data_IF_088552517458
#
_entry.id   IF_088552517458
#
_cell.length_a   1.000
_cell.length_b   1.000
_cell.length_c   1.000
_cell.angle_alpha   90.00
_cell.angle_beta   90.00
_cell.angle_gamma   90.00
#
_symmetry.space_group_name_H-M   'P 1'
#
loop_
_entity.id
_entity.type
_entity.pdbx_description
1 polymer ?
#
# COMPACT_ATOMS: atom_id res chain seq x y z
N UNK A 1 28.82 21.04 7.71
CA UNK A 1 27.63 20.58 8.64
C UNK A 1 26.13 20.42 8.18
N UNK A 2 26.20 19.77 7.04
CA UNK A 2 25.24 19.94 5.93
C UNK A 2 23.62 18.93 7.23
N UNK A 3 22.69 19.79 7.39
CA UNK A 3 21.87 19.24 7.74
C UNK A 3 21.18 18.15 6.65
N UNK A 4 20.81 17.40 5.90
CA UNK A 4 20.67 16.32 5.29
C UNK A 4 18.87 16.53 6.37
N UNK A 5 17.92 17.46 6.30
CA UNK A 5 16.57 16.96 7.06
C UNK A 5 16.20 15.72 6.44
N UNK A 6 16.15 14.32 6.46
CA UNK A 6 15.96 13.11 5.73
C UNK A 6 14.58 13.09 6.01
N UNK A 7 13.52 13.19 5.53
CA UNK A 7 12.46 13.51 5.73
C UNK A 7 11.68 12.40 6.44
N UNK A 8 10.55 13.11 6.74
CA UNK A 8 10.05 12.28 7.61
C UNK A 8 8.89 10.99 6.92
N UNK A 9 8.91 9.51 7.82
CA UNK A 9 7.89 9.09 7.10
C UNK A 9 6.86 8.40 7.91
N UNK A 10 5.73 7.89 7.04
CA UNK A 10 4.23 6.97 7.93
C UNK A 10 3.94 5.99 7.06
N UNK A 11 3.63 5.11 7.54
CA UNK A 11 3.01 4.12 7.02
C UNK A 11 2.36 3.13 7.45
N UNK A 12 1.34 3.18 6.07
CA UNK A 12 0.06 2.65 6.04
C UNK A 12 -0.42 0.93 6.17
N UNK A 13 -0.64 0.36 7.18
CA UNK A 13 -0.56 -1.12 7.15
C UNK A 13 -2.25 -1.71 7.11
N UNK A 14 -2.39 -2.85 6.69
CA UNK A 14 -3.71 -3.47 6.69
C UNK A 14 -3.36 -4.53 7.37
N UNK A 15 -5.23 -5.27 7.85
CA UNK A 15 -5.05 -6.36 8.50
C UNK A 15 -5.41 -7.30 7.56
N UNK A 16 -5.47 -6.85 6.52
CA UNK A 16 -5.71 -7.58 5.50
C UNK A 16 -5.40 -6.74 3.88
N UNK A 17 -5.62 -7.36 2.44
CA UNK A 17 -5.62 -7.37 1.26
C UNK A 17 -6.90 -6.60 1.13
N UNK A 18 -7.18 -4.96 0.40
CA UNK A 18 -8.34 -4.29 0.52
C UNK A 18 -9.03 -3.33 1.66
N UNK A 19 -8.13 -4.01 2.14
CA UNK A 19 -8.48 -2.93 3.90
C UNK A 19 -8.68 -1.38 3.38
N UNK A 20 -8.06 -0.85 2.25
CA UNK A 20 -8.02 0.88 1.95
C UNK A 20 -6.87 1.01 1.98
N UNK A 21 -5.62 0.72 2.00
CA UNK A 21 -4.25 1.20 2.40
C UNK A 21 -3.99 2.05 1.16
N UNK A 22 -4.31 1.71 0.07
CA UNK A 22 -3.69 2.80 -1.17
C UNK A 22 -4.91 3.86 -0.60
N UNK A 23 -5.83 3.90 -0.26
CA UNK A 23 -6.91 5.46 -0.93
C UNK A 23 -6.19 6.24 0.61
N UNK A 24 -6.38 5.55 1.97
CA UNK A 24 -5.98 5.94 3.09
C UNK A 24 -4.26 6.92 2.85
N UNK A 25 -3.76 6.11 2.17
CA UNK A 25 -2.15 6.49 1.73
C UNK A 25 -2.38 7.40 0.75
N UNK A 26 -2.87 7.61 -0.17
CA UNK A 26 -3.43 8.81 -1.05
C UNK A 26 -3.69 10.07 -0.33
N UNK A 27 -5.14 9.68 0.68
CA UNK A 27 -5.85 10.36 1.44
C UNK A 27 -4.47 11.39 2.55
N UNK A 28 -3.69 10.66 2.79
CA UNK A 28 -2.60 11.49 3.86
C UNK A 28 -1.55 12.03 2.26
N UNK A 29 -0.86 11.89 1.74
CA UNK A 29 -0.44 12.61 0.85
C UNK A 29 -1.46 13.47 0.37
N UNK A 30 -2.58 13.61 -0.26
CA UNK A 30 -3.11 15.03 0.31
C UNK A 30 -3.25 15.54 0.80
N UNK A 31 -3.60 15.09 2.34
CA UNK A 31 -3.62 15.65 3.78
C UNK A 31 -2.28 16.79 3.42
N UNK A 32 -1.25 16.15 3.73
CA UNK A 32 -0.05 16.99 4.10
C UNK A 32 0.33 17.83 2.75
N UNK A 33 -0.10 17.35 1.54
CA UNK A 33 0.47 18.22 0.82
C UNK A 33 -0.07 19.51 0.84
N UNK A 34 -1.80 20.00 1.10
CA UNK A 34 -2.38 20.95 1.62
C UNK A 34 -2.47 21.17 2.74
N UNK A 35 -1.36 20.86 3.57
CA UNK A 35 -0.27 21.44 5.16
C UNK A 35 0.78 22.18 4.11
N UNK A 36 0.79 22.32 2.79
CA UNK A 36 2.26 22.56 2.39
C UNK A 36 3.46 22.00 2.68
N UNK A 37 3.47 20.54 2.47
CA UNK A 37 4.47 19.87 2.60
C UNK A 37 4.45 19.65 1.45
N UNK A 38 6.22 19.36 0.92
CA UNK A 38 6.67 18.69 0.04
C UNK A 38 6.63 16.89 0.12
N UNK A 39 5.43 16.28 -0.50
CA UNK A 39 5.15 14.73 0.05
C UNK A 39 5.13 14.06 -1.35
N UNK A 40 6.17 12.75 -1.35
CA UNK A 40 5.83 11.74 -1.90
C UNK A 40 5.34 10.39 -1.38
N UNK A 41 4.58 9.50 -2.11
CA UNK A 41 4.20 8.19 -1.52
C UNK A 41 5.14 7.40 -1.84
N UNK A 42 4.97 6.06 -1.07
CA UNK A 42 6.22 5.35 -1.63
C UNK A 42 5.53 3.62 -1.32
N UNK A 43 6.17 2.57 -2.18
CA UNK A 43 5.52 1.43 -1.64
C UNK A 43 6.89 0.15 -2.35
N UNK A 44 7.38 -0.22 -1.53
CA UNK A 44 8.67 -0.74 -1.35
C UNK A 44 8.27 -2.24 -2.72
N UNK A 45 7.55 -2.75 -2.42
CA UNK A 45 7.14 -3.47 -3.99
C UNK A 45 5.68 -3.94 -3.74
N UNK A 46 5.17 -3.75 -4.93
CA UNK A 46 3.82 -3.70 -5.71
C UNK A 46 3.51 -5.40 -6.52
N UNK A 47 2.72 -5.57 -6.03
CA UNK A 47 2.34 -7.15 -7.24
C UNK A 47 0.86 -5.99 -7.86
N UNK A 48 1.00 -6.15 -9.21
CA UNK A 48 -0.09 -5.52 -10.47
C UNK A 48 -0.53 -6.00 -11.67
N UNK A 49 -1.03 -6.17 -12.38
CA UNK A 49 -1.13 -6.41 -13.46
C UNK A 49 -1.05 -5.09 -13.80
N UNK A 50 -2.28 -4.18 -13.61
CA UNK A 50 -2.31 -2.74 -14.34
C UNK A 50 -1.17 -1.78 -13.58
N UNK A 51 -0.21 -1.44 -14.92
CA UNK A 51 1.19 -0.31 -14.57
C UNK A 51 1.15 0.57 -15.47
N UNK A 52 1.59 1.50 -15.02
CA UNK A 52 1.76 2.80 -15.83
C UNK A 52 3.27 3.00 -16.25
N UNK A 53 3.12 3.59 -17.24
CA UNK A 53 4.94 3.75 -17.94
C UNK A 53 5.12 5.57 -17.10
N UNK A 54 6.00 5.54 -17.01
CA UNK A 54 6.38 6.77 -16.01
C UNK A 54 7.24 8.11 -18.24
N UNK A 55 7.12 9.55 -17.31
CA UNK A 55 7.86 10.41 -18.43
C UNK A 55 9.09 9.65 -19.02
N UNK A 56 9.81 8.86 -17.80
CA UNK A 56 11.00 8.53 -18.85
C UNK A 56 11.09 7.31 -19.31
N UNK A 57 9.83 6.86 -19.82
CA UNK A 57 9.76 5.22 -20.32
C UNK A 57 9.72 4.23 -19.39
N UNK A 58 9.43 4.41 -18.19
CA UNK A 58 9.59 3.11 -16.53
C UNK A 58 8.33 2.76 -16.58
N UNK A 59 8.40 1.66 -16.09
CA UNK A 59 7.07 0.80 -15.58
C UNK A 59 7.14 1.09 -14.21
N UNK A 60 6.20 1.28 -13.65
CA UNK A 60 5.66 1.50 -12.23
C UNK A 60 4.39 1.18 -11.94
N UNK A 61 3.78 0.72 -10.58
CA UNK A 61 2.67 0.02 -10.22
C UNK A 61 1.51 1.64 -10.53
N UNK A 62 0.29 1.33 -10.62
CA UNK A 62 -1.02 2.43 -10.94
C UNK A 62 -1.48 3.53 -9.25
N UNK A 63 -1.26 2.23 -8.75
CA UNK A 63 -2.09 2.78 -7.07
C UNK A 63 -0.48 3.94 -6.73
N UNK A 64 0.70 3.67 -6.82
CA UNK A 64 1.56 4.80 -6.75
C UNK A 64 1.60 6.21 -7.79
N UNK A 65 0.80 5.66 -8.64
CA UNK A 65 0.33 7.52 -9.19
C UNK A 65 -0.52 8.30 -9.09
N UNK A 66 -1.63 7.21 -8.27
CA UNK A 66 -2.99 7.65 -7.81
C UNK A 66 -2.37 8.25 -6.59
N UNK A 67 -1.45 7.71 -5.90
CA UNK A 67 -0.81 8.63 -4.63
C UNK A 67 0.22 10.28 -5.01
N UNK A 68 0.93 9.84 -6.52
CA UNK A 68 1.47 10.57 -6.52
C UNK A 68 0.72 12.20 -6.83
N UNK A 69 -0.33 11.91 -7.93
CA UNK A 69 -1.42 12.77 -8.05
C UNK A 69 -1.76 13.70 -6.98
N UNK A 70 -2.16 12.58 -5.65
CA UNK A 70 -2.65 13.37 -4.15
C UNK A 70 -1.87 13.57 -4.03
N UNK A 71 -0.48 13.84 -3.99
CA UNK A 71 0.11 14.36 -3.16
C UNK A 71 0.79 15.74 -4.49
N UNK A 72 0.65 15.85 -5.61
CA UNK A 72 0.56 16.73 -6.43
C UNK A 72 2.38 16.96 -6.83
N UNK A 73 2.93 15.50 -7.03
CA UNK A 73 4.24 15.19 -7.43
C UNK A 73 4.52 14.19 -8.73
N UNK A 74 5.28 14.59 -9.96
CA UNK A 74 5.69 13.73 -10.68
C UNK A 74 5.67 11.97 -10.70
N UNK A 75 4.43 11.41 -11.20
CA UNK A 75 4.94 9.61 -10.86
C UNK A 75 7.10 9.29 -11.12
N UNK A 76 7.28 8.56 -10.49
CA UNK A 76 8.50 8.37 -10.49
C UNK A 76 8.55 6.60 -10.11
N UNK A 77 9.47 5.85 -11.02
CA UNK A 77 9.80 4.98 -10.60
C UNK A 77 10.09 4.55 -9.01
N UNK A 78 11.08 5.44 -8.63
CA UNK A 78 11.43 5.42 -7.10
C UNK A 78 10.16 5.34 -6.39
N UNK A 79 9.39 5.28 -6.22
CA UNK A 79 8.33 5.17 -5.57
C UNK A 79 7.78 4.51 -5.42
N UNK A 80 7.92 3.32 -6.56
CA UNK A 80 7.42 1.51 -6.61
C UNK A 80 8.67 0.80 -6.97
N UNK A 81 9.87 0.81 -6.30
CA UNK A 81 11.00 0.09 -7.03
C UNK A 81 10.93 -1.57 -7.00
N UNK A 82 9.96 -2.03 -6.66
CA UNK A 82 9.64 -3.65 -7.39
C UNK A 82 8.47 -3.79 -7.69
N UNK A 83 8.13 -4.20 -8.62
CA UNK A 83 6.93 -4.22 -9.30
C UNK A 83 6.67 -5.90 -9.33
N UNK A 84 6.37 -6.50 -9.27
CA UNK A 84 5.66 -8.27 -9.60
C UNK A 84 4.72 -7.96 -10.84
N UNK A 85 4.52 -8.58 -11.72
CA UNK A 85 3.42 -8.81 -12.54
C UNK A 85 3.25 -10.08 -12.80
N UNK A 86 2.28 -10.99 -12.38
CA UNK A 86 1.87 -12.04 -12.18
C UNK A 86 1.55 -12.77 -13.58
N UNK A 87 2.42 -13.82 -14.09
CA UNK A 87 2.59 -14.47 -15.34
C UNK A 87 1.73 -15.63 -15.27
N UNK A 88 1.54 -16.53 -14.26
CA UNK A 88 1.11 -17.58 -13.68
C UNK A 88 0.89 -18.19 -12.53
N UNK A 89 0.04 -19.05 -12.37
CA UNK A 89 -0.34 -19.35 -10.91
C UNK A 89 0.93 -19.46 -9.98
N UNK A 90 2.03 -19.33 -10.35
CA UNK A 90 3.31 -20.11 -9.75
C UNK A 90 4.49 -18.88 -10.38
N UNK A 91 4.21 -17.82 -11.26
CA UNK A 91 5.72 -16.95 -11.54
C UNK A 91 4.96 -15.99 -12.02
N UNK A 92 6.52 -14.45 -11.54
CA UNK A 92 5.87 -13.27 -12.17
C UNK A 92 6.94 -12.44 -12.89
N UNK A 93 6.71 -11.71 -13.60
CA UNK A 93 7.60 -10.61 -14.32
C UNK A 93 8.00 -10.22 -13.13
N UNK A 94 9.47 -9.58 -13.03
CA UNK A 94 9.79 -9.30 -12.00
C UNK A 94 10.47 -7.61 -12.79
N UNK A 95 10.12 -6.74 -12.07
CA UNK A 95 10.41 -5.33 -12.64
C UNK A 95 11.28 -4.86 -11.37
N UNK A 96 12.51 -4.03 -11.24
CA UNK A 96 12.92 -3.74 -10.97
C UNK A 96 13.44 -2.04 -11.27
N UNK A 97 13.14 -1.13 -10.82
CA UNK A 97 13.06 0.58 -10.84
C UNK A 97 12.41 0.75 -12.74
N UNK A 98 11.27 0.36 -12.50
CA UNK A 98 11.15 0.11 -13.85
C UNK A 98 11.66 -0.91 -15.20
N UNK A 99 12.63 -1.30 -14.96
CA UNK A 99 13.03 -2.43 -16.20
C UNK A 99 12.39 -3.52 -16.05
N UNK A 100 12.68 -4.52 -16.45
CA UNK A 100 12.44 -5.65 -16.53
C UNK A 100 13.53 -6.34 -15.78
N UNK A 101 13.77 -7.55 -15.22
CA UNK A 101 14.57 -8.12 -14.48
C UNK A 101 14.57 -9.32 -14.98
N UNK A 102 13.52 -10.05 -15.54
CA UNK A 102 13.31 -11.50 -15.85
C UNK A 102 12.02 -11.80 -15.25
N UNK A 103 12.10 -13.22 -15.83
CA UNK A 103 10.76 -14.23 -15.27
C UNK A 103 11.23 -15.10 -14.16
N UNK A 104 10.35 -14.82 -12.73
CA UNK A 104 10.95 -15.55 -11.36
C UNK A 104 9.70 -16.40 -10.79
N UNK A 105 9.92 -17.73 -10.60
CA UNK A 105 8.61 -18.51 -9.83
C UNK A 105 8.64 -18.01 -8.50
N UNK A 106 7.83 -17.91 -8.14
CA UNK A 106 7.29 -17.52 -6.30
C UNK A 106 8.13 -17.76 -5.27
N UNK A 107 8.77 -19.17 -5.38
CA UNK A 107 9.41 -19.42 -4.71
C UNK A 107 10.91 -19.34 -4.76
N UNK A 108 11.24 -18.77 -5.83
CA UNK A 108 12.30 -18.29 -6.13
C UNK A 108 12.72 -16.70 -5.52
N UNK A 109 11.83 -15.62 -6.23
CA UNK A 109 11.47 -14.72 -5.73
C UNK A 109 11.60 -14.61 -3.94
N UNK A 110 10.64 -15.37 -3.42
CA UNK A 110 10.97 -15.26 -2.22
C UNK A 110 11.92 -15.14 -1.29
N UNK A 111 12.92 -16.51 -1.88
CA UNK A 111 14.49 -16.80 -1.81
C UNK A 111 15.54 -15.36 -1.86
N UNK A 112 15.01 -14.75 -2.94
CA UNK A 112 16.31 -13.63 -3.44
C UNK A 112 15.38 -12.60 -3.42
N UNK A 113 13.95 -11.81 -2.83
CA UNK A 113 13.79 -11.00 -2.37
C UNK A 113 14.18 -9.90 -1.95
N UNK A 114 15.76 -10.67 -0.69
CA UNK A 114 16.40 -9.68 0.37
C UNK A 114 17.48 -9.10 -0.82
N UNK A 115 17.66 -9.89 -1.47
CA UNK A 115 18.77 -9.13 -2.84
C UNK A 115 18.52 -7.38 -3.74
N UNK A 116 16.97 -7.36 -3.19
CA UNK A 116 16.30 -6.08 -4.07
C UNK A 116 16.74 -5.09 -2.69
N UNK A 117 16.83 -5.02 -1.61
CA UNK A 117 16.72 -4.10 -0.43
C UNK A 117 17.86 -3.10 -0.77
N UNK A 118 18.74 -3.03 -1.36
CA UNK A 118 19.44 -2.20 -1.75
C UNK A 118 18.64 -1.05 -2.64
N UNK A 119 18.19 -1.54 -3.39
CA UNK A 119 17.19 -0.61 -4.70
C UNK A 119 16.66 -0.17 -4.40
N UNK A 120 15.69 -0.97 -2.78
CA UNK A 120 14.25 -0.58 -2.11
C UNK A 120 14.55 0.56 -1.57
N UNK A 121 16.10 0.56 -0.66
CA UNK A 121 16.53 1.61 0.06
C UNK A 121 17.43 2.63 -0.96
N UNK A 122 17.79 2.72 -1.73
CA UNK A 122 18.66 4.02 -2.71
C UNK A 122 16.99 4.64 -3.04
N UNK A 123 16.31 4.20 -3.57
CA UNK A 123 14.98 4.89 -3.84
C UNK A 123 13.81 5.54 -2.77
N UNK A 124 13.88 4.75 -1.86
CA UNK A 124 13.71 5.19 -0.60
C UNK A 124 14.16 6.64 -0.33
N UNK A 125 15.67 6.33 -0.59
CA UNK A 125 16.77 8.15 0.07
C UNK A 125 17.02 8.78 -0.92
N UNK A 126 16.38 8.08 -2.14
CA UNK A 126 16.33 9.63 -3.03
C UNK A 126 15.16 10.45 -3.07
N UNK A 127 13.99 9.55 -2.61
CA UNK A 127 12.95 10.21 -2.50
C UNK A 127 13.26 11.26 -0.93
N UNK A 128 13.64 10.74 -0.07
CA UNK A 128 14.03 11.08 0.77
C UNK A 128 14.52 13.14 1.08
N UNK A 129 15.78 12.59 0.58
CA UNK A 129 16.56 13.42 0.06
C UNK A 129 15.59 15.08 -0.79
N UNK A 130 14.74 14.48 -1.51
CA UNK A 130 13.35 15.60 -2.15
C UNK A 130 12.45 15.95 -1.98
N UNK A 131 11.45 15.47 -0.05
CA UNK A 131 10.48 16.23 -0.45
C UNK A 131 10.34 16.05 1.47
N UNK A 132 9.59 16.43 2.13
CA UNK A 132 9.51 16.22 3.24
C UNK A 132 8.88 15.36 4.25
N UNK A 133 7.91 15.08 3.46
CA UNK A 133 7.44 13.55 3.65
C UNK A 133 7.43 12.33 3.25
N UNK A 134 7.40 11.29 3.31
CA UNK A 134 7.30 10.01 2.64
C UNK A 134 5.85 9.23 3.27
N UNK A 135 4.87 8.97 2.57
CA UNK A 135 3.97 7.80 2.57
C UNK A 135 4.12 6.61 2.43
N UNK A 136 4.87 5.85 3.03
CA UNK A 136 4.77 4.44 2.85
C UNK A 136 2.93 3.63 2.81
N UNK A 137 3.24 2.72 1.58
CA UNK A 137 2.08 1.80 1.99
C UNK A 137 2.49 0.07 1.67
N UNK A 138 2.14 -0.65 2.44
CA UNK A 138 2.53 -1.95 3.28
C UNK A 138 1.46 -3.13 1.69
N UNK A 139 1.84 -3.95 2.00
CA UNK A 139 0.89 -5.01 1.06
C UNK A 139 0.46 -6.17 1.57
N UNK A 140 -0.59 -6.68 1.97
CA UNK A 140 -1.29 -7.46 2.42
C UNK A 140 -1.55 -7.31 3.98
N UNK A 141 -1.32 -8.46 4.60
CA UNK A 141 -1.02 -8.17 6.41
C UNK A 141 -0.04 -8.31 7.02
N UNK A 142 0.28 -7.34 7.83
CA UNK A 142 1.79 -7.84 8.54
C UNK A 142 1.68 -8.99 9.32
N UNK A 143 0.74 -9.78 9.92
CA UNK A 143 0.35 -10.59 10.75
C UNK A 143 0.44 -12.46 9.44
N UNK A 144 0.83 -12.07 8.32
CA UNK A 144 1.34 -13.07 7.43
C UNK A 144 2.33 -13.81 8.51
N UNK A 145 2.42 -14.68 9.41
CA UNK A 145 3.91 -15.12 10.26
C UNK A 145 4.47 -16.00 9.87
N UNK A 146 4.42 -17.06 8.70
CA UNK A 146 4.74 -17.35 7.68
C UNK A 146 5.70 -16.82 6.75
N UNK A 147 4.89 -15.66 6.18
CA UNK A 147 6.50 -14.69 5.21
C UNK A 147 7.51 -14.03 6.11
N UNK A 148 7.36 -13.37 7.20
CA UNK A 148 7.58 -12.94 8.05
C UNK A 148 9.66 -13.05 8.21
N UNK A 149 9.88 -13.59 8.10
CA UNK A 149 11.37 -13.83 7.85
C UNK A 149 12.31 -13.16 7.04
N UNK A 150 11.42 -12.96 5.65
CA UNK A 150 12.02 -11.96 4.57
C UNK A 150 11.05 -11.23 4.47
N UNK A 151 10.38 -10.01 5.18
CA UNK A 151 9.74 -9.17 5.01
C UNK A 151 10.10 -8.10 4.54
N UNK A 152 10.06 -7.59 3.10
CA UNK A 152 10.40 -6.18 2.98
C UNK A 152 9.49 -4.99 2.41
N UNK A 153 8.01 -5.41 2.79
CA UNK A 153 6.90 -4.76 2.30
C UNK A 153 6.11 -4.22 4.07
N UNK A 154 6.14 -4.68 5.18
CA UNK A 154 5.36 -4.33 6.11
C UNK A 154 6.38 -4.11 7.53
N UNK A 155 6.47 -4.96 8.23
CA UNK A 155 7.26 -4.63 9.15
C UNK A 155 8.71 -4.37 8.99
N UNK A 156 9.03 -4.94 8.30
CA UNK A 156 10.29 -5.12 7.37
C UNK A 156 10.78 -4.27 6.90
N UNK A 157 10.00 -3.18 5.87
CA UNK A 157 9.82 -2.02 5.39
C UNK A 157 10.09 -0.93 6.93
N UNK A 158 8.96 -1.12 7.40
CA UNK A 158 8.81 -0.10 8.29
C UNK A 158 10.00 0.23 9.28
N UNK A 159 10.99 -0.88 9.60
CA UNK A 159 11.88 -1.19 10.13
C UNK A 159 13.10 -0.34 9.83
N UNK A 160 13.03 -0.87 8.08
CA UNK A 160 14.14 0.21 7.43
C UNK A 160 14.27 1.72 7.28
N UNK A 161 12.92 2.06 7.22
CA UNK A 161 12.21 3.54 7.08
C UNK A 161 12.46 4.16 8.67
N UNK A 162 12.44 3.57 9.66
CA UNK A 162 12.47 3.86 11.25
C UNK A 162 11.17 4.91 11.11
N UNK A 163 9.79 3.73 10.20
CA UNK A 163 8.97 5.04 10.08
C UNK A 163 7.62 4.10 11.23
N UNK A 164 6.95 5.21 12.03
CA UNK A 164 5.31 5.11 12.77
C UNK A 164 4.81 4.07 11.57
N UNK A 165 4.03 3.22 12.25
CA UNK A 165 2.60 2.61 11.73
C UNK A 165 1.30 2.87 12.11
N UNK A 166 0.28 2.93 10.98
CA UNK A 166 -1.09 2.95 11.07
C UNK A 166 -1.81 2.18 10.60
N UNK A 167 -2.28 1.13 11.42
CA UNK A 167 -2.68 -0.19 11.03
C UNK A 167 -4.64 0.26 10.74
N UNK A 168 -4.70 -0.39 9.55
CA UNK A 168 -6.18 -0.38 8.79
C UNK A 168 -6.62 -1.08 8.83
N UNK A 169 -7.82 -1.27 9.54
CA UNK A 169 -9.38 -2.83 9.44
C UNK A 169 -9.94 -1.47 8.57
N UNK A 170 -10.67 -3.09 7.51
CA UNK A 170 -11.89 -2.79 6.91
C UNK A 170 -13.59 -3.28 8.23
N UNK A 171 -14.36 -2.08 8.42
CA UNK A 171 -15.13 -2.50 9.16
C UNK A 171 -16.46 -3.54 8.30
N UNK A 172 -16.15 -2.79 6.79
CA UNK A 172 -17.92 -3.25 5.73
C UNK A 172 -17.59 -4.79 5.88
N UNK A 173 -16.80 -5.53 6.04
CA UNK A 173 -17.13 -6.82 6.19
C UNK A 173 -16.91 -7.66 7.40
N UNK A 174 -17.38 -6.93 7.74
CA UNK A 174 -17.71 -7.35 9.31
C UNK A 174 -15.85 -7.66 10.39
N UNK A 175 -15.90 -8.42 11.49
CA UNK A 175 -14.53 -8.66 11.58
C UNK A 175 -13.74 -7.73 12.34
N UNK A 176 -14.41 -6.82 11.92
CA UNK A 176 -12.72 -5.48 12.32
C UNK A 176 -12.07 -5.75 13.59
N UNK A 177 -13.15 -5.97 15.22
CA UNK A 177 -12.22 -5.85 15.87
C UNK A 177 -11.25 -7.39 16.21
N UNK A 178 -11.97 -8.23 15.52
CA UNK A 178 -10.46 -9.28 15.50
C UNK A 178 -9.84 -9.20 14.59
N UNK A 179 -9.70 -8.68 13.23
CA UNK A 179 -8.59 -8.28 12.61
C UNK A 179 -7.37 -6.90 13.25
N UNK A 180 -8.19 -6.14 13.77
CA UNK A 180 -6.87 -5.26 14.59
C UNK A 180 -6.51 -5.42 15.73
N UNK A 181 -7.36 -6.14 16.63
CA UNK A 181 -6.66 -6.66 17.75
C UNK A 181 -5.75 -7.97 17.63
N UNK A 182 -6.28 -8.76 16.65
CA UNK A 182 -5.39 -9.83 16.26
C UNK A 182 -3.85 -9.47 15.69
N UNK A 183 -4.29 -8.79 14.71
CA UNK A 183 -3.10 -8.55 14.20
C UNK A 183 -2.00 -7.62 14.96
N UNK A 184 -2.51 -6.61 15.89
CA UNK A 184 -1.42 -6.01 16.51
C UNK A 184 -0.63 -6.99 17.74
N UNK A 185 -1.93 -8.24 18.37
CA UNK A 185 -1.19 -9.41 19.02
C UNK A 185 -0.46 -10.57 18.55
N UNK A 186 -0.18 -10.81 17.09
CA UNK A 186 0.30 -11.54 16.53
C UNK A 186 1.76 -11.05 16.44
N UNK A 187 1.86 -9.50 16.13
CA UNK A 187 3.37 -9.11 16.07
C UNK A 187 4.17 -9.32 17.21
N UNK A 188 5.45 -9.06 16.91
CA UNK A 188 6.19 -9.03 18.39
C UNK A 188 6.37 -7.77 19.30
N UNK A 189 6.96 -7.51 20.25
CA UNK A 189 6.74 -6.61 21.13
C UNK A 189 6.99 -5.17 20.03
N UNK A 190 8.36 -5.23 19.33
CA UNK A 190 8.88 -4.42 18.87
C UNK A 190 8.65 -3.81 17.67
N UNK A 191 7.61 -4.65 16.94
CA UNK A 191 6.81 -4.22 16.14
C UNK A 191 5.53 -3.43 16.67
N UNK A 192 4.92 -4.25 17.34
CA UNK A 192 3.66 -3.52 18.61
C UNK A 192 3.52 -2.31 18.46
N UNK A 193 5.10 -1.97 19.05
CA UNK A 193 5.50 -0.47 19.47
C UNK A 193 5.86 0.17 18.41
N UNK A 194 5.77 -0.47 17.08
CA UNK A 194 6.00 0.67 15.72
C UNK A 194 4.42 1.15 15.39
N UNK A 195 3.31 0.10 15.73
CA UNK A 195 2.12 1.05 15.57
C UNK A 195 1.80 1.98 16.63
N UNK A 196 1.21 3.20 16.17
CA UNK A 196 1.02 4.21 16.57
C UNK A 196 -0.48 4.61 16.86
N UNK A 197 -0.76 4.07 15.56
CA UNK A 197 -2.52 3.60 15.96
C UNK A 197 -2.88 3.28 15.24
N UNK A 198 -4.62 3.06 15.43
CA UNK A 198 -5.18 2.19 14.10
C UNK A 198 -6.13 3.03 13.59
N UNK A 199 -6.77 2.67 12.75
CA UNK A 199 -7.88 3.35 11.85
C UNK A 199 -8.81 2.22 11.45
N UNK A 200 -10.19 2.57 11.67
CA UNK A 200 -11.65 1.61 11.49
C UNK A 200 -11.88 2.61 10.00
N UNK A 201 -11.74 1.63 8.95
CA UNK A 201 -12.19 2.33 7.57
C UNK A 201 -13.03 1.24 7.11
N UNK A 202 -13.91 2.36 6.00
CA UNK A 202 -14.89 2.30 5.38
C UNK A 202 -16.30 1.97 5.84
N UNK A 203 -16.14 2.68 7.03
CA UNK A 203 -17.82 2.42 8.12
C UNK A 203 -19.09 3.30 7.79
N UNK A 204 -20.20 2.71 7.68
CA UNK A 204 -21.41 2.70 7.10
C UNK A 204 -22.05 3.04 8.66
N UNK A 205 -23.17 4.11 8.75
CA UNK A 205 -24.31 4.11 9.50
C UNK A 205 -23.76 5.55 10.38
N UNK A 206 -24.33 5.11 11.30
CA UNK A 206 -24.23 6.45 12.37
C UNK A 206 -23.13 6.22 13.40
N UNK A 207 -21.46 7.11 13.41
CA UNK A 207 -20.46 6.85 13.92
C UNK A 207 -20.74 7.07 15.90
N UNK A 208 -21.61 7.56 16.10
CA UNK A 208 -22.62 7.79 17.03
C UNK A 208 -22.47 5.94 18.11
N UNK A 209 -22.87 5.31 17.46
CA UNK A 209 -23.44 3.96 17.65
C UNK A 209 -22.15 3.06 18.12
N UNK A 210 -20.67 3.99 17.09
CA UNK A 210 -19.99 2.98 17.38
C UNK A 210 -18.76 3.75 18.30
N UNK A 211 -18.72 4.46 18.78
CA UNK A 211 -17.95 5.21 20.12
C UNK A 211 -17.41 3.97 21.33
N UNK A 212 -18.70 3.12 21.58
CA UNK A 212 -17.64 1.97 22.52
C UNK A 212 -17.11 0.63 21.62
N UNK A 213 -17.46 1.09 20.39
CA UNK A 213 -16.32 0.07 19.49
C UNK A 213 -15.04 0.35 19.30
N UNK A 214 -15.10 1.90 19.67
CA UNK A 214 -13.49 2.88 20.03
C UNK A 214 -12.77 2.69 21.02
N UNK A 215 -13.67 2.42 21.88
CA UNK A 215 -13.18 2.36 23.40
C UNK A 215 -12.78 0.65 23.85
N UNK A 216 -13.48 0.03 23.30
CA UNK A 216 -12.92 -1.34 23.33
C UNK A 216 -11.66 -2.23 22.49
N UNK A 217 -11.42 -1.40 21.05
CA UNK A 217 -10.56 -1.59 20.32
C UNK A 217 -9.25 -0.77 21.09
N UNK A 218 -9.39 0.47 21.39
CA UNK A 218 -8.38 0.89 22.25
C UNK A 218 -8.30 -0.34 23.17
N UNK A 219 -8.78 -0.32 24.56
CA UNK A 219 -8.43 -1.42 25.65
C UNK A 219 -7.80 -2.41 25.26
N UNK A 220 -8.41 -3.43 23.98
CA UNK A 220 -8.46 -4.66 23.57
C UNK A 220 -6.18 -4.82 23.43
N UNK A 221 -6.95 -3.46 22.13
CA UNK A 221 -5.16 -3.50 21.61
C UNK A 221 -3.75 -3.11 22.48
N UNK A 222 -4.04 -1.97 23.36
CA UNK A 222 -3.61 -1.00 23.91
C UNK A 222 -2.84 0.18 22.63
N UNK A 223 -3.61 0.24 21.95
CA UNK A 223 -3.11 1.47 20.61
C UNK A 223 -4.91 2.56 20.47
N UNK A 224 -3.94 3.75 20.55
CA UNK A 224 -5.67 4.80 20.01
C UNK A 224 -5.98 4.51 18.69
N UNK A 225 -7.50 5.05 18.71
CA UNK A 225 -8.00 4.68 17.24
C UNK A 225 -7.91 5.98 16.70
N UNK A 226 -6.87 6.66 15.71
CA UNK A 226 -6.78 8.15 14.76
C UNK A 226 -8.22 8.03 14.37
N UNK A 227 -8.73 7.43 13.33
CA UNK A 227 -9.77 7.83 12.90
C UNK A 227 -11.55 6.38 12.42
N UNK A 228 -12.25 6.64 12.73
CA UNK A 228 -12.73 5.89 11.91
C UNK A 228 -13.48 6.34 10.48
N UNK A 229 -12.52 6.04 9.59
CA UNK A 229 -13.45 6.90 8.31
C UNK A 229 -14.45 6.39 7.49
N UNK A 230 -15.78 7.10 6.81
CA UNK A 230 -16.39 6.17 6.24
C UNK A 230 -16.03 5.75 5.13
N UNK A 231 -17.21 4.72 4.65
CA UNK A 231 -17.04 4.36 3.20
C UNK A 231 -17.39 5.67 2.29
N UNK A 232 -16.38 5.69 1.52
CA UNK A 232 -16.19 6.94 0.25
C UNK A 232 -16.17 5.97 -1.05
N UNK A 233 -17.27 6.23 -1.85
CA UNK A 233 -17.30 5.97 -3.36
C UNK A 233 -16.27 6.39 -4.09
N UNK A 234 -15.00 6.15 -4.48
CA UNK A 234 -14.31 6.91 -5.37
C UNK A 234 -14.20 6.28 -6.23
N UNK A 235 -14.26 7.10 -8.01
CA UNK A 235 -14.27 6.46 -9.27
C UNK A 235 -12.58 6.92 -9.23
N UNK A 236 -11.65 5.82 -8.69
CA UNK A 236 -11.03 5.23 -8.54
C UNK A 236 -10.17 4.29 -9.95
N UNK A 237 -9.37 4.70 -10.93
CA UNK A 237 -8.95 3.35 -11.66
C UNK A 237 -8.51 1.72 -11.14
N UNK A 238 -8.80 1.08 -11.24
CA UNK A 238 -9.10 -0.39 -10.06
C UNK A 238 -7.17 -0.74 -11.06
N UNK A 239 -6.85 -1.21 -9.63
CA UNK A 239 -5.40 -1.75 -9.79
C UNK A 239 -5.21 -2.72 -10.42
N UNK A 240 -6.13 -3.92 -10.51
CA UNK A 240 -6.28 -5.05 -10.98
C UNK A 240 -7.22 -5.12 -11.76
N UNK A 241 -6.86 -5.96 -12.70
CA UNK A 241 -7.46 -6.41 -14.39
C UNK A 241 -9.19 -7.24 -13.76
N UNK A 242 -8.68 -7.94 -12.43
CA UNK A 242 -10.04 -8.67 -12.06
C UNK A 242 -10.84 -8.21 -11.25
N UNK A 243 -11.40 -6.43 -11.85
CA UNK A 243 -12.08 -5.43 -11.00
C UNK A 243 -13.76 -6.15 -11.67
N UNK A 244 -14.78 -5.74 -10.84
CA UNK A 244 -16.01 -6.37 -10.80
C UNK A 244 -16.67 -5.12 -11.78
N UNK A 245 -15.84 -4.41 -12.05
CA UNK A 245 -16.29 -3.50 -13.10
C UNK A 245 -16.32 -3.41 -14.34
N UNK A 246 -15.45 -4.58 -14.94
CA UNK A 246 -15.00 -4.85 -15.56
C UNK A 246 -15.86 -5.78 -16.64
N UNK A 247 -16.91 -6.52 -15.47
CA UNK A 247 -18.08 -7.78 -15.76
C UNK A 247 -19.43 -6.83 -16.32
N UNK A 248 -19.63 -5.69 -15.87
CA UNK A 248 -20.68 -4.69 -15.74
C UNK A 248 -21.27 -4.24 -16.89
N UNK A 249 -22.54 -5.05 -17.56
CA UNK A 249 -22.96 -5.04 -18.86
C UNK A 249 -24.23 -4.02 -18.59
N UNK A 250 -24.05 -2.57 -18.53
CA UNK A 250 -25.01 -1.95 -18.67
C UNK A 250 -24.94 -1.67 -19.96
N UNK A 251 -26.40 -1.58 -20.61
CA UNK A 251 -26.88 -0.90 -21.83
C UNK A 251 -26.35 0.20 -22.07
N UNK A 252 -25.99 0.79 -23.00
CA UNK A 252 -25.63 2.44 -23.17
C UNK A 252 -26.29 2.84 -24.77
N UNK A 253 -26.19 3.86 -25.03
CA UNK A 253 -26.43 4.17 -26.51
C UNK A 253 -25.28 3.69 -27.55
N UNK A 254 -24.09 3.73 -27.07
CA UNK A 254 -23.17 3.29 -27.41
C UNK A 254 -22.63 2.04 -26.77
N UNK A 255 -22.45 0.73 -27.26
CA UNK A 255 -22.00 0.02 -27.23
C UNK A 255 -20.18 0.16 -27.49
N UNK A 256 -19.37 -0.12 -26.53
CA UNK A 256 -17.48 -0.23 -26.30
C UNK A 256 -17.73 -1.60 -25.86
N UNK A 257 -17.07 -2.81 -27.35
CA UNK A 257 -16.20 -3.75 -26.99
C UNK A 257 -14.59 -4.00 -26.34
N UNK A 258 -14.74 -4.07 -25.39
CA UNK A 258 -13.53 -4.13 -24.71
C UNK A 258 -12.57 -5.13 -24.78
N UNK A 259 -12.00 -5.41 -25.63
CA UNK A 259 -11.48 -7.17 -25.71
C UNK A 259 -10.08 -6.76 -24.86
N UNK A 260 -10.46 -8.27 -23.91
CA UNK A 260 -9.73 -8.33 -22.61
C UNK A 260 -8.64 -9.26 -23.05
N UNK A 261 -7.32 -9.26 -23.32
CA UNK A 261 -6.39 -10.08 -23.44
C UNK A 261 -5.91 -10.41 -22.58
N UNK A 262 -5.67 -11.91 -22.54
CA UNK A 262 -5.06 -12.48 -21.23
C UNK A 262 -3.69 -12.97 -21.48
N UNK A 263 -2.60 -12.07 -20.34
CA UNK A 263 -0.90 -12.47 -20.93
C UNK A 263 -0.75 -13.48 -20.87
N UNK A 264 -1.73 -14.25 -20.32
CA UNK A 264 -1.33 -16.28 -19.68
C UNK A 264 -1.81 -17.01 -21.18
N UNK A 265 -2.05 -16.43 -22.63
CA UNK A 265 -2.14 -17.18 -23.41
C UNK A 265 -1.36 -16.69 -24.98
N UNK A 266 -0.40 -15.97 -24.35
CA UNK A 266 0.62 -15.93 -25.34
C UNK A 266 1.91 -16.46 -25.13
#
# INVERSE_FOLDING_TARGET
MDKFNSAKAIMIQGTMSNAGKSLIAAALCRIFRQDGYSVAPFKSQNMALNSYITAEGLEMGRAQVMQAEAAGTEPSVLMNPILLKPTSDVGSQVIVNGEVVGNMRAMEYFRRKREFVPQIMNAFGQLSARHDIIVIEGAGSPAELNLKADDIVNMGMARLAKSPVLLVGDIDRGGVFAQLIGTVKLLEPSEQDMIKALIVNKFRGDRSIFRSGVEILEQRSGKPVAAVVPYVHCDIEDEDSLSAKLENRAAGLVDIAVIRLSLIHI
#
